data_IF_061490530698
#
_entry.id   IF_061490530698
#
_cell.length_a   1.000
_cell.length_b   1.000
_cell.length_c   1.000
_cell.angle_alpha   90.00
_cell.angle_beta   90.00
_cell.angle_gamma   90.00
#
_symmetry.space_group_name_H-M   'P 1'
#
loop_
_entity.id
_entity.type
_entity.pdbx_description
1 polymer ?
#
# COMPACT_ATOMS: atom_id res chain seq x y z
N UNK A 1 -11.93 1.94 -15.57
CA UNK A 1 -11.30 3.11 -13.97
C UNK A 1 -10.84 1.96 -13.28
N UNK A 2 -10.15 2.47 -12.55
CA UNK A 2 -9.61 1.46 -11.00
C UNK A 2 -10.96 0.88 -10.42
N UNK A 3 -11.27 1.36 -10.27
CA UNK A 3 -12.57 0.71 -9.49
C UNK A 3 -13.00 -0.88 -10.23
N UNK A 4 -13.33 -0.11 -11.29
CA UNK A 4 -13.72 -1.77 -12.51
C UNK A 4 -13.03 -2.25 -12.04
N UNK A 5 -11.23 -2.56 -12.37
CA UNK A 5 -10.18 -3.46 -12.41
C UNK A 5 -10.28 -3.80 -10.63
N UNK A 6 -10.22 -3.26 -9.54
CA UNK A 6 -10.99 -4.06 -8.21
C UNK A 6 -12.14 -4.51 -8.38
N UNK A 7 -13.06 -4.20 -8.55
CA UNK A 7 -14.10 -4.82 -9.02
C UNK A 7 -14.11 -6.30 -9.56
N UNK A 8 -13.47 -6.52 -10.81
CA UNK A 8 -13.73 -7.37 -11.73
C UNK A 8 -12.70 -8.58 -10.85
N UNK A 9 -12.31 -7.97 -9.86
CA UNK A 9 -10.88 -8.92 -9.10
C UNK A 9 -11.89 -9.46 -7.91
N UNK A 10 -12.62 -9.07 -7.55
CA UNK A 10 -13.47 -9.17 -6.39
C UNK A 10 -13.03 -8.19 -5.01
N UNK A 11 -12.03 -7.41 -5.32
CA UNK A 11 -11.85 -6.54 -4.94
C UNK A 11 -12.46 -4.95 -4.02
N UNK A 12 -13.71 -5.64 -3.86
CA UNK A 12 -14.54 -5.12 -3.49
C UNK A 12 -14.49 -4.10 -2.17
N UNK A 13 -15.17 -3.05 -2.12
CA UNK A 13 -15.08 -2.55 -0.67
C UNK A 13 -15.82 -3.39 0.47
N UNK A 14 -16.90 -3.87 0.31
CA UNK A 14 -16.97 -5.15 1.47
C UNK A 14 -16.31 -6.29 1.94
N UNK A 15 -15.87 -6.53 0.87
CA UNK A 15 -14.54 -7.29 0.83
C UNK A 15 -13.42 -7.02 1.61
N UNK A 16 -13.05 -6.05 1.11
CA UNK A 16 -11.60 -5.52 1.81
C UNK A 16 -11.80 -4.66 3.24
N UNK A 17 -12.95 -4.41 3.48
CA UNK A 17 -13.54 -4.09 4.93
C UNK A 17 -13.60 -5.13 5.77
N UNK A 18 -13.86 -6.05 5.46
CA UNK A 18 -14.82 -7.17 6.33
C UNK A 18 -12.63 -8.16 6.58
N UNK A 19 -11.95 -7.73 5.59
CA UNK A 19 -10.75 -8.31 5.54
C UNK A 19 -9.89 -7.87 6.81
N UNK A 20 -10.39 -6.30 6.61
CA UNK A 20 -9.07 -5.19 7.83
C UNK A 20 -10.12 -5.12 8.42
N UNK A 21 -10.96 -5.50 8.79
CA UNK A 21 -11.76 -5.94 10.39
C UNK A 21 -10.87 -6.84 11.29
N UNK A 22 -10.40 -8.09 10.46
CA UNK A 22 -10.13 -8.99 10.78
C UNK A 22 -8.69 -9.26 10.97
N UNK A 23 -8.20 -7.89 10.75
CA UNK A 23 -7.10 -7.70 10.67
C UNK A 23 -6.47 -6.80 12.29
N UNK A 24 -7.83 -6.74 12.89
CA UNK A 24 -7.58 -5.58 14.12
C UNK A 24 -7.38 -6.74 15.84
N UNK A 25 -6.36 -6.16 16.31
CA UNK A 25 -6.21 -4.39 16.37
C UNK A 25 -4.91 -3.84 15.58
N UNK A 26 -4.12 -4.68 15.67
CA UNK A 26 -2.67 -4.84 14.82
C UNK A 26 -2.92 -3.82 13.26
N UNK A 27 -3.94 -4.03 12.93
CA UNK A 27 -4.09 -3.33 11.55
C UNK A 27 -3.40 -4.19 10.20
N UNK A 28 -3.67 -4.36 9.25
CA UNK A 28 -3.16 -5.71 7.92
C UNK A 28 -1.62 -5.84 8.03
N UNK A 29 -0.88 -4.53 8.59
CA UNK A 29 1.17 -5.03 8.66
C UNK A 29 1.30 -5.76 9.69
N UNK A 30 0.01 -5.46 11.16
CA UNK A 30 0.62 -6.41 11.90
C UNK A 30 -0.41 -8.34 11.95
N UNK A 31 -1.01 -7.90 11.01
CA UNK A 31 -1.99 -9.29 10.44
C UNK A 31 -1.16 -10.19 9.68
N UNK A 32 0.03 -9.37 9.16
CA UNK A 32 0.46 -9.96 8.11
C UNK A 32 2.16 -10.40 8.79
N UNK A 33 2.23 -9.34 9.74
CA UNK A 33 3.78 -10.14 10.79
C UNK A 33 3.36 -11.25 11.50
N UNK A 34 2.13 -11.22 11.92
CA UNK A 34 1.55 -12.58 12.66
C UNK A 34 1.89 -13.64 12.05
N UNK A 35 1.23 -13.72 10.58
CA UNK A 35 1.10 -15.00 9.96
C UNK A 35 2.53 -15.57 9.75
N UNK A 36 3.56 -14.58 9.16
CA UNK A 36 5.16 -14.82 8.93
C UNK A 36 5.49 -15.29 9.93
N UNK A 37 5.38 -14.79 11.72
CA UNK A 37 6.33 -14.96 12.42
C UNK A 37 5.29 -16.59 13.58
N UNK A 38 3.98 -16.53 13.34
CA UNK A 38 3.57 -17.96 13.76
C UNK A 38 4.15 -19.41 13.51
N UNK A 39 4.78 -19.47 12.02
CA UNK A 39 5.71 -20.82 12.30
C UNK A 39 6.39 -20.89 12.77
N UNK A 40 7.30 -19.86 13.25
CA UNK A 40 8.78 -20.24 13.77
C UNK A 40 7.61 -19.85 15.68
N UNK A 41 6.91 -20.16 16.01
CA UNK A 41 6.64 -20.11 17.70
C UNK A 41 5.74 -19.06 17.93
N UNK A 42 6.13 -18.03 17.54
CA UNK A 42 6.18 -16.42 17.97
C UNK A 42 4.64 -16.08 18.00
N UNK A 43 4.08 -15.83 19.32
CA UNK A 43 3.42 -15.35 19.52
C UNK A 43 2.98 -13.90 19.68
N UNK A 44 2.52 -13.08 18.79
CA UNK A 44 2.89 -11.75 18.63
C UNK A 44 2.21 -10.90 19.85
N UNK A 45 0.44 -11.87 19.78
CA UNK A 45 -0.25 -10.77 20.82
C UNK A 45 -0.01 -11.40 21.99
N UNK A 46 0.32 -12.30 22.51
CA UNK A 46 1.26 -12.61 23.80
C UNK A 46 2.34 -11.99 23.99
N UNK A 47 2.93 -11.75 22.95
CA UNK A 47 4.46 -10.53 23.56
C UNK A 47 4.61 -9.13 23.35
N UNK A 48 3.22 -8.62 23.00
CA UNK A 48 2.56 -7.48 22.69
C UNK A 48 1.67 -6.95 23.88
N UNK A 49 0.92 -7.80 24.57
CA UNK A 49 -0.24 -8.16 25.74
C UNK A 49 -1.70 -6.82 25.33
N UNK A 50 -2.15 -7.45 26.51
CA UNK A 50 -3.63 -6.34 26.05
C UNK A 50 -2.75 -4.80 26.55
N UNK A 51 -1.98 -4.33 26.43
CA UNK A 51 -1.94 -2.75 26.81
C UNK A 51 -1.38 -1.88 24.91
N UNK A 52 -0.72 -2.79 24.35
CA UNK A 52 0.01 -2.13 22.86
C UNK A 52 -1.07 -2.14 22.13
N UNK A 53 -1.28 -0.31 22.20
CA UNK A 53 -1.83 1.02 21.88
C UNK A 53 -1.58 0.33 20.04
N UNK A 54 -2.85 0.05 19.28
CA UNK A 54 -2.74 -0.10 17.78
C UNK A 54 -2.17 0.77 16.92
N UNK A 55 -1.16 0.35 16.17
CA UNK A 55 -0.49 1.24 15.54
C UNK A 55 -1.14 1.62 14.36
N UNK A 56 -2.30 1.26 14.24
CA UNK A 56 -3.11 1.99 12.89
C UNK A 56 -4.50 2.94 14.15
N UNK A 57 -4.83 3.92 13.96
CA UNK A 57 -5.74 4.42 14.54
C UNK A 57 -6.24 5.10 13.52
N UNK A 58 -7.77 4.89 13.47
CA UNK A 58 -8.43 5.49 12.78
C UNK A 58 -8.90 6.56 13.05
N UNK A 59 -8.85 7.87 11.85
CA UNK A 59 -8.79 9.26 11.61
C UNK A 59 -9.85 9.78 13.05
N UNK A 60 -9.77 10.60 13.83
CA UNK A 60 -10.87 10.98 14.74
C UNK A 60 -11.65 11.49 14.00
N UNK A 61 -13.25 11.46 14.39
CA UNK A 61 -14.60 11.80 13.78
C UNK A 61 -14.62 13.02 13.70
N UNK A 62 -15.00 13.44 12.38
CA UNK A 62 -15.23 15.30 12.35
C UNK A 62 -16.37 15.49 13.49
N UNK A 63 -16.54 16.21 14.06
CA UNK A 63 -17.48 16.98 15.27
C UNK A 63 -18.20 17.76 14.08
N UNK A 64 -19.55 17.10 14.08
CA UNK A 64 -21.33 17.91 13.86
C UNK A 64 -21.21 19.18 13.87
N UNK A 65 -20.79 19.48 14.98
CA UNK A 65 -21.19 21.13 15.62
C UNK A 65 -20.28 22.49 15.12
N UNK A 66 -21.06 23.05 14.17
CA UNK A 66 -20.41 24.08 14.06
C UNK A 66 -19.29 25.05 15.07
N UNK A 67 -19.72 24.94 15.69
CA UNK A 67 -18.64 26.31 17.09
C UNK A 67 -17.08 25.05 17.30
N UNK A 68 -16.07 25.98 16.73
CA UNK A 68 -15.50 24.84 16.76
C UNK A 68 -14.60 24.24 15.90
N UNK A 69 -15.13 24.04 14.86
CA UNK A 69 -15.69 22.83 13.62
C UNK A 69 -14.21 23.01 13.03
N UNK A 70 -13.64 24.41 12.78
CA UNK A 70 -12.41 24.64 12.08
C UNK A 70 -11.19 24.02 12.86
N UNK A 71 -11.49 24.50 14.41
CA UNK A 71 -10.08 23.58 15.20
C UNK A 71 -10.11 22.04 15.16
N UNK A 72 -11.34 21.81 15.25
CA UNK A 72 -11.07 20.48 15.23
C UNK A 72 -11.31 19.54 13.71
N UNK A 73 -11.73 20.13 12.84
CA UNK A 73 -11.04 19.82 11.73
C UNK A 73 -9.63 20.11 11.55
N UNK A 74 -9.31 21.13 12.23
CA UNK A 74 -7.71 21.06 11.63
C UNK A 74 -7.05 19.92 12.53
N UNK A 75 -7.67 19.62 13.89
CA UNK A 75 -6.75 18.52 14.99
C UNK A 75 -7.41 16.95 14.73
N UNK A 76 -8.50 17.06 13.68
CA UNK A 76 -8.65 15.89 12.42
C UNK A 76 -7.82 15.59 11.16
N UNK A 77 -7.40 16.42 10.86
CA UNK A 77 -6.64 16.50 9.51
C UNK A 77 -5.36 16.56 10.03
N UNK A 78 -4.81 16.91 11.49
CA UNK A 78 -3.52 16.46 12.15
C UNK A 78 -3.82 14.89 12.20
N UNK A 79 -3.61 13.83 11.59
CA UNK A 79 -3.51 12.92 11.68
C UNK A 79 -2.79 12.52 12.83
N UNK A 80 -3.64 12.45 14.45
CA UNK A 80 -2.91 12.20 15.84
C UNK A 80 -3.63 11.17 16.14
N UNK A 81 -2.90 9.73 16.20
CA UNK A 81 -1.28 9.76 15.22
C UNK A 81 -1.21 9.85 14.12
N UNK A 82 0.18 10.64 14.12
CA UNK A 82 0.16 10.60 12.54
C UNK A 82 -0.33 9.03 11.35
N UNK A 83 0.26 9.75 9.99
CA UNK A 83 -0.41 8.01 9.16
C UNK A 83 0.62 7.55 9.69
N UNK A 84 0.68 6.14 10.09
CA UNK A 84 1.51 5.25 10.36
C UNK A 84 2.24 4.74 9.08
N UNK A 85 3.90 4.25 9.45
CA UNK A 85 4.72 4.20 8.64
C UNK A 85 4.69 3.73 7.20
N UNK A 86 4.06 2.52 7.34
CA UNK A 86 3.47 1.67 6.29
C UNK A 86 2.88 2.55 5.19
N UNK A 87 1.35 3.33 5.34
CA UNK A 87 1.30 4.45 4.64
C UNK A 87 1.84 5.60 3.88
N UNK A 88 2.71 5.94 4.84
CA UNK A 88 3.55 7.13 4.50
C UNK A 88 4.65 6.38 3.05
N UNK A 89 5.00 4.68 3.68
CA UNK A 89 6.15 4.36 2.86
C UNK A 89 5.53 3.68 1.50
N UNK A 90 4.54 3.34 1.89
CA UNK A 90 3.40 3.38 0.61
C UNK A 90 2.97 4.15 -0.31
N UNK A 91 2.72 5.20 0.62
CA UNK A 91 2.78 6.77 -0.43
C UNK A 91 3.61 7.27 -1.35
N UNK A 92 5.24 7.04 -0.56
CA UNK A 92 6.50 7.75 -1.00
C UNK A 92 6.82 6.55 -1.47
N UNK A 93 6.48 5.37 -2.21
CA UNK A 93 6.85 4.45 -3.18
C UNK A 93 5.45 4.49 -4.63
N UNK A 94 4.44 5.23 -3.99
CA UNK A 94 3.65 5.28 -5.40
C UNK A 94 4.32 6.77 -6.18
N UNK A 95 4.48 7.61 -5.57
CA UNK A 95 5.36 8.77 -5.90
C UNK A 95 6.33 8.35 -6.70
N UNK A 96 7.29 7.78 -5.96
CA UNK A 96 8.71 7.62 -6.70
C UNK A 96 8.03 6.78 -7.89
N UNK A 97 7.01 5.34 -8.31
CA UNK A 97 6.33 4.51 -9.14
C UNK A 97 5.76 5.72 -10.32
N UNK A 98 5.39 6.61 -9.73
CA UNK A 98 5.00 7.85 -11.25
C UNK A 98 6.38 8.39 -11.79
N UNK A 99 7.46 8.81 -11.00
CA UNK A 99 8.28 9.55 -11.71
C UNK A 99 8.96 8.37 -12.25
N UNK A 100 9.17 6.84 -11.59
CA UNK A 100 9.65 5.78 -12.80
C UNK A 100 9.46 6.03 -13.89
N UNK A 101 8.06 5.77 -13.41
CA UNK A 101 7.18 5.39 -15.56
C UNK A 101 7.18 6.54 -15.98
N UNK A 102 8.09 7.93 -15.68
CA UNK A 102 7.92 9.33 -16.25
C UNK A 102 7.06 9.94 -16.58
N UNK A 103 5.64 9.38 -15.64
CA UNK A 103 4.45 10.63 -15.56
C UNK A 103 4.62 11.86 -14.65
N UNK A 104 3.47 12.64 -15.33
CA UNK A 104 3.59 13.92 -14.62
C UNK A 104 2.97 14.42 -13.69
N UNK A 105 2.05 13.18 -13.70
CA UNK A 105 0.73 13.56 -12.23
C UNK A 105 1.05 11.88 -11.53
N UNK A 106 0.71 12.27 -10.54
CA UNK A 106 0.39 11.43 -9.16
C UNK A 106 -0.88 10.84 -9.72
N UNK A 107 -1.28 9.72 -9.90
CA UNK A 107 -2.67 9.15 -9.70
C UNK A 107 -3.24 7.86 -8.69
N UNK A 108 -4.48 7.53 -8.56
CA UNK A 108 -4.54 6.25 -7.63
C UNK A 108 -4.17 5.03 -7.74
N UNK A 109 -3.73 5.33 -9.55
CA UNK A 109 -3.32 3.45 -10.29
C UNK A 109 -1.86 3.74 -9.54
N UNK A 110 -1.22 5.05 -9.29
CA UNK A 110 -0.23 4.63 -9.07
C UNK A 110 0.54 3.74 -7.25
N UNK A 111 -0.97 4.32 -6.59
CA UNK A 111 -0.95 3.96 -5.31
C UNK A 111 -1.15 2.59 -5.04
N UNK A 112 -2.19 2.03 -5.53
CA UNK A 112 -2.75 0.54 -5.93
C UNK A 112 -1.93 -0.12 -6.43
N UNK A 113 -0.93 0.18 -7.73
CA UNK A 113 0.14 -0.70 -7.88
C UNK A 113 1.42 -1.00 -7.04
N UNK A 114 1.68 0.11 -6.29
CA UNK A 114 2.88 0.58 -5.52
C UNK A 114 1.97 -0.83 -3.86
N UNK A 115 0.84 -0.26 -3.70
CA UNK A 115 0.20 -1.33 -2.06
C UNK A 115 0.43 -2.90 -2.84
N UNK A 116 -0.31 -3.08 -3.43
CA UNK A 116 -0.48 -4.43 -4.30
C UNK A 116 0.86 -5.19 -4.23
N UNK A 117 1.70 -4.60 -4.90
CA UNK A 117 3.08 -5.43 -5.52
C UNK A 117 4.14 -4.71 -4.17
N UNK A 118 4.21 -4.26 -2.81
CA UNK A 118 5.37 -4.19 -2.15
C UNK A 118 4.43 -4.34 -0.50
N UNK A 119 3.26 -3.92 -0.67
CA UNK A 119 3.03 -4.12 1.14
C UNK A 119 2.04 -5.15 1.32
N UNK A 120 3.10 -5.89 2.20
CA UNK A 120 2.13 -7.23 3.31
C UNK A 120 1.40 -7.58 3.98
N UNK A 121 0.79 -5.67 4.43
CA UNK A 121 -0.38 -5.59 4.97
C UNK A 121 -1.44 -5.97 3.87
N UNK A 122 -1.41 -5.28 2.78
CA UNK A 122 -2.25 -5.32 1.21
C UNK A 122 -2.45 -6.92 0.87
N UNK A 123 -0.78 -7.16 0.91
CA UNK A 123 -1.32 -8.87 -0.05
C UNK A 123 -1.74 -9.92 1.44
N UNK A 124 -1.98 -9.47 2.71
CA UNK A 124 -2.72 -10.30 3.22
C UNK A 124 -4.50 -9.87 3.21
N UNK A 125 -3.95 -8.88 3.36
CA UNK A 125 -6.20 -7.89 2.76
C UNK A 125 -6.55 -8.79 1.79
N UNK A 126 -6.13 -9.32 0.87
CA UNK A 126 -6.16 -9.60 -0.53
C UNK A 126 -6.39 -11.30 -0.64
N UNK A 127 -5.82 -11.70 0.73
CA UNK A 127 -5.49 -13.30 0.54
C UNK A 127 -6.78 -13.74 1.77
N UNK A 128 -6.95 -12.67 2.27
CA UNK A 128 -8.46 -12.83 3.43
C UNK A 128 -9.46 -12.67 2.42
N UNK A 129 -9.59 -11.70 1.57
CA UNK A 129 -10.46 -11.13 0.66
C UNK A 129 -10.85 -12.30 -0.93
N UNK A 130 -9.93 -13.83 -0.24
CA UNK A 130 -10.05 -14.47 -1.31
C UNK A 130 -9.69 -13.89 -2.98
N UNK A 131 -9.01 -12.54 -3.16
CA UNK A 131 -8.60 -12.07 -4.27
C UNK A 131 -7.15 -12.72 -4.63
N UNK A 132 -7.23 -12.82 -5.94
CA UNK A 132 -5.94 -13.24 -6.78
C UNK A 132 -4.67 -12.10 -6.78
N UNK A 133 -3.71 -11.87 -6.21
CA UNK A 133 -3.34 -10.74 -6.19
C UNK A 133 -2.38 -10.46 -7.12
N UNK A 134 -1.88 -11.84 -7.84
CA UNK A 134 -0.75 -11.19 -9.11
C UNK A 134 -1.81 -11.38 -10.12
N UNK A 135 -2.74 -11.64 -10.55
CA UNK A 135 -4.03 -11.41 -11.26
C UNK A 135 -4.33 -10.23 -11.47
N UNK A 136 -4.60 -9.95 -10.26
CA UNK A 136 -4.95 -8.00 -9.62
C UNK A 136 -3.56 -7.27 -10.47
N UNK A 137 -2.55 -7.54 -9.85
CA UNK A 137 -1.55 -6.50 -10.48
C UNK A 137 -1.38 -7.03 -11.83
N UNK A 138 -1.29 -7.89 -12.33
CA UNK A 138 -0.99 -7.91 -13.63
C UNK A 138 -2.02 -7.12 -15.05
N UNK A 139 -3.50 -7.43 -14.08
CA UNK A 139 -4.79 -6.51 -15.02
C UNK A 139 -4.17 -5.25 -14.83
N UNK A 140 -3.97 -4.80 -13.86
CA UNK A 140 -3.72 -3.19 -13.32
C UNK A 140 -2.29 -2.81 -14.37
N UNK A 141 -1.49 -3.57 -14.12
CA UNK A 141 -0.14 -3.30 -15.13
C UNK A 141 -1.11 -2.91 -16.19
N UNK A 142 -1.75 -3.97 -17.10
CA UNK A 142 -1.72 -3.80 -18.52
C UNK A 142 -3.02 -2.56 -18.78
N UNK A 143 -4.12 -2.47 -17.66
CA UNK A 143 -4.96 -1.61 -17.66
C UNK A 143 -4.18 0.05 -17.48
N UNK A 144 -3.30 0.17 -16.72
CA UNK A 144 -2.40 1.53 -16.58
C UNK A 144 -1.22 1.43 -16.66
N UNK A 145 -0.80 1.02 -18.65
CA UNK A 145 0.90 0.88 -18.71
C UNK A 145 1.33 2.51 -18.27
N UNK A 146 2.79 1.79 -18.79
CA UNK A 146 3.45 3.52 -18.70
C UNK A 146 3.19 4.15 -20.33
N UNK A 147 3.62 5.58 -19.94
CA UNK A 147 3.59 6.28 -21.29
C UNK A 147 4.40 5.63 -22.01
N UNK A 148 3.90 5.50 -23.50
CA UNK A 148 5.29 4.47 -24.61
C UNK A 148 4.86 6.35 -25.74
N UNK A 149 4.91 7.20 -25.68
CA UNK A 149 5.22 8.27 -26.24
C UNK A 149 6.05 8.77 -26.82
N UNK A 150 7.40 8.48 -26.25
CA UNK A 150 8.91 8.77 -26.53
C UNK A 150 9.66 7.46 -26.64
N UNK A 151 10.16 7.14 -27.73
CA UNK A 151 11.30 6.18 -27.29
C UNK A 151 12.18 6.86 -26.33
N UNK A 152 12.75 7.62 -26.33
CA UNK A 152 13.97 8.30 -25.94
C UNK A 152 13.58 7.96 -23.88
N UNK A 153 12.30 8.18 -23.83
CA UNK A 153 12.01 7.93 -22.01
C UNK A 153 11.70 6.07 -21.70
N UNK A 154 11.49 5.96 -23.23
CA UNK A 154 11.62 4.06 -23.17
C UNK A 154 12.41 3.54 -22.69
N UNK A 155 13.70 4.13 -23.54
CA UNK A 155 15.33 3.73 -23.18
C UNK A 155 15.68 4.09 -21.63
N UNK A 156 15.61 5.34 -21.14
CA UNK A 156 15.79 6.07 -20.36
C UNK A 156 15.22 5.08 -18.70
N UNK A 157 13.90 4.75 -19.13
CA UNK A 157 13.32 3.94 -17.94
C UNK A 157 14.13 2.21 -18.02
N UNK A 158 14.37 2.08 -19.05
CA UNK A 158 14.98 0.77 -18.93
C UNK A 158 16.66 0.92 -18.62
N UNK A 159 17.16 1.52 -19.17
CA UNK A 159 18.88 2.04 -18.30
C UNK A 159 18.46 2.49 -16.80
N UNK A 160 17.67 3.11 -16.29
CA UNK A 160 17.77 3.61 -15.04
C UNK A 160 16.87 2.73 -14.10
N UNK A 161 16.54 1.48 -14.85
CA UNK A 161 15.54 0.56 -13.81
C UNK A 161 15.99 -0.10 -12.69
N UNK A 162 17.35 -0.61 -13.23
CA UNK A 162 18.06 -1.42 -12.02
C UNK A 162 18.09 -0.22 -10.77
N UNK A 163 18.40 0.93 -11.23
CA UNK A 163 18.75 2.02 -9.90
C UNK A 163 16.91 2.03 -9.10
N UNK A 164 16.10 2.37 -10.11
CA UNK A 164 14.78 2.70 -9.42
C UNK A 164 14.13 2.01 -9.22
N UNK A 165 14.16 0.77 -9.12
CA UNK A 165 13.76 -0.27 -8.32
C UNK A 165 14.37 -0.78 -7.25
N UNK A 166 16.16 -0.82 -7.15
CA UNK A 166 16.41 -0.92 -5.87
C UNK A 166 16.26 0.09 -4.56
N UNK A 167 16.14 1.51 -5.16
CA UNK A 167 16.02 2.33 -4.44
C UNK A 167 14.54 2.46 -3.92
N UNK A 168 13.33 2.09 -4.85
CA UNK A 168 12.45 1.98 -4.29
C UNK A 168 12.05 0.97 -3.48
N UNK A 169 12.47 0.02 -3.60
CA UNK A 169 12.74 -1.70 -2.44
C UNK A 169 13.30 -1.39 -1.25
N UNK A 170 14.33 -0.28 -1.62
CA UNK A 170 15.40 -0.12 0.07
C UNK A 170 14.64 0.84 0.80
N UNK A 171 13.96 1.72 0.04
CA UNK A 171 13.44 2.66 0.72
C UNK A 171 12.08 2.46 2.06
N UNK A 172 11.44 1.65 0.79
CA UNK A 172 10.15 0.83 1.33
C UNK A 172 10.59 0.15 2.71
N UNK A 173 11.17 -0.81 2.68
CA UNK A 173 12.14 -1.57 3.38
C UNK A 173 12.75 -1.33 4.53
N UNK A 174 13.81 0.09 4.46
CA UNK A 174 13.74 1.16 5.36
C UNK A 174 12.51 1.83 6.30
N UNK A 175 12.03 2.07 5.77
CA UNK A 175 10.81 2.41 6.62
C UNK A 175 9.67 2.04 7.04
N UNK A 176 9.63 0.89 6.69
CA UNK A 176 8.88 -0.01 7.04
C UNK A 176 9.21 -1.25 8.05
N UNK A 177 10.51 -1.72 7.46
CA UNK A 177 11.36 -2.64 8.66
C UNK A 177 10.86 -4.07 7.85
N UNK A 178 10.04 -4.18 7.01
CA UNK A 178 9.36 -5.46 6.12
C UNK A 178 9.78 -5.50 5.13
N UNK A 179 9.83 -6.89 4.67
CA UNK A 179 10.33 -7.82 3.00
C UNK A 179 9.03 -7.09 2.32
N UNK A 180 9.59 -6.78 1.05
CA UNK A 180 8.18 -6.65 0.33
C UNK A 180 7.68 -7.98 -0.71
N UNK A 181 6.27 -7.76 -1.42
CA UNK A 181 5.85 -8.97 -1.31
C UNK A 181 6.07 -9.52 -2.68
N UNK A 182 6.34 -8.32 -3.98
CA UNK A 182 7.01 -8.96 -5.39
C UNK A 182 7.69 -7.73 -5.38
N UNK A 183 9.39 -8.59 -5.10
CA UNK A 183 10.29 -7.62 -5.95
C UNK A 183 10.47 -7.70 -7.18
N UNK A 184 9.77 -8.78 -8.35
CA UNK A 184 9.99 -9.00 -9.25
C UNK A 184 8.95 -8.35 -10.28
N UNK A 185 7.96 -8.27 -9.61
CA UNK A 185 6.45 -7.22 -10.20
C UNK A 185 7.17 -5.92 -10.74
N UNK A 186 7.51 -5.17 -9.72
CA UNK A 186 8.22 -3.79 -9.69
C UNK A 186 9.06 -3.41 -10.76
N UNK A 187 10.17 -4.62 -11.65
CA UNK A 187 10.53 -3.94 -12.61
C UNK A 187 9.48 -4.25 -13.88
N UNK A 188 8.24 -5.14 -13.79
CA UNK A 188 7.22 -4.85 -15.27
C UNK A 188 6.37 -3.73 -14.99
N UNK A 189 6.30 -3.46 -13.94
CA UNK A 189 5.48 -2.02 -13.60
C UNK A 189 6.21 -0.43 -13.95
N UNK A 190 7.39 -0.75 -13.92
CA UNK A 190 8.21 0.30 -14.79
C UNK A 190 7.92 0.28 -16.32
N UNK A 191 8.30 -1.20 -16.34
CA UNK A 191 8.58 -0.87 -18.08
C UNK A 191 7.54 -1.16 -18.96
N UNK A 192 6.34 -1.46 -18.73
CA UNK A 192 5.07 -1.83 -19.30
C UNK A 192 5.31 -2.60 -20.49
#
# INVERSE_FOLDING_TARGET
MLSDVLHRHGATTSAILNAAHLAAPLGAGGAADRAVLAPLGVDLDRLLGPATATLDHPAGREPLLPLGAAKARRHCARLTPPLGLDAQAAYEAALRLALARREREHRPEHLALALIALDPGVAWVLKTANVDRDALLADLAATFPPPRRNPLLTAERRLALPSRHRDLVRRYQRTTGRAVTSTDALPALIRG
#
